data_IF_757702867114
#
_entry.id   IF_757702867114
#
_cell.length_a   1.000
_cell.length_b   1.000
_cell.length_c   1.000
_cell.angle_alpha   90.00
_cell.angle_beta   90.00
_cell.angle_gamma   90.00
#
_symmetry.space_group_name_H-M   'P 1'
#
loop_
_entity.id
_entity.type
_entity.pdbx_description
1 polymer ?
#
# COMPACT_ATOMS: atom_id res chain seq x y z
N UNK A 1 19.60 10.98 15.88
CA UNK A 1 20.13 11.14 14.56
C UNK A 1 19.24 10.44 13.55
N UNK A 2 19.52 9.21 13.42
CA UNK A 2 18.82 8.15 12.80
C UNK A 2 17.72 8.40 12.79
N UNK A 3 16.59 7.99 13.34
CA UNK A 3 15.31 8.26 13.33
C UNK A 3 14.74 9.35 12.56
N UNK A 4 15.43 10.36 12.27
CA UNK A 4 15.05 11.63 11.42
C UNK A 4 15.21 11.43 9.75
N UNK A 5 16.12 10.34 9.67
CA UNK A 5 16.62 10.03 8.51
C UNK A 5 15.98 9.03 8.25
N UNK A 6 14.95 7.99 8.48
CA UNK A 6 14.25 7.44 8.49
C UNK A 6 12.63 8.45 7.91
N UNK A 7 12.28 9.09 8.84
CA UNK A 7 11.39 9.65 8.31
C UNK A 7 11.46 10.48 7.42
N UNK A 8 12.70 11.59 7.09
CA UNK A 8 12.88 11.71 5.85
C UNK A 8 12.59 10.71 4.72
N UNK A 9 13.54 9.89 4.75
CA UNK A 9 13.36 9.04 3.87
C UNK A 9 12.04 8.56 3.50
N UNK A 10 11.02 8.48 4.20
CA UNK A 10 9.53 7.88 4.35
C UNK A 10 8.89 8.97 3.49
N UNK A 11 9.22 10.65 3.93
CA UNK A 11 8.72 11.75 3.21
C UNK A 11 9.28 11.36 1.99
N UNK A 12 10.58 11.06 1.73
CA UNK A 12 10.86 11.51 -0.15
C UNK A 12 9.92 10.33 -0.63
N UNK A 13 9.71 9.06 -0.17
CA UNK A 13 9.47 8.08 -1.23
C UNK A 13 10.40 7.71 -2.42
N UNK A 14 11.61 7.33 -1.80
CA UNK A 14 12.70 7.09 -3.05
C UNK A 14 12.49 5.87 -3.87
N UNK A 15 12.78 5.65 -4.87
CA UNK A 15 12.53 4.34 -6.01
C UNK A 15 13.44 3.58 -4.94
N UNK A 16 14.96 3.60 -4.79
CA UNK A 16 16.12 2.97 -4.34
C UNK A 16 16.28 3.61 -3.15
N UNK A 17 16.75 2.68 -1.73
CA UNK A 17 16.68 2.94 -0.97
C UNK A 17 18.24 2.33 -0.39
N UNK A 18 19.27 3.00 0.10
CA UNK A 18 20.27 1.82 0.55
C UNK A 18 20.59 2.40 1.95
N UNK A 19 20.41 1.52 2.80
CA UNK A 19 20.79 1.43 4.20
C UNK A 19 22.09 0.80 4.71
N UNK A 20 22.86 1.87 4.61
CA UNK A 20 25.03 1.62 5.00
C UNK A 20 24.88 2.14 6.44
N UNK A 21 24.03 1.18 7.02
CA UNK A 21 24.61 1.06 8.79
C UNK A 21 25.09 0.30 9.31
N UNK A 22 25.84 -0.01 10.17
CA UNK A 22 26.00 -1.35 11.11
C UNK A 22 25.44 -2.69 10.83
N UNK A 23 24.06 -2.24 11.37
CA UNK A 23 22.89 -2.95 11.96
C UNK A 23 21.75 -3.12 10.86
N UNK A 24 21.54 -2.85 9.51
CA UNK A 24 20.86 -2.02 8.96
C UNK A 24 19.15 -2.75 9.26
N UNK A 25 18.79 -4.09 9.25
CA UNK A 25 17.79 -4.87 9.71
C UNK A 25 17.21 -4.34 11.02
N UNK A 26 17.53 -3.08 11.72
CA UNK A 26 16.90 -2.82 12.32
C UNK A 26 15.92 -1.38 12.19
N UNK A 27 16.53 -0.92 11.14
CA UNK A 27 15.82 0.08 10.43
C UNK A 27 14.40 -0.52 9.63
N UNK A 28 14.34 -1.69 9.00
CA UNK A 28 13.60 -2.35 8.08
C UNK A 28 12.22 -2.13 8.29
N UNK A 29 11.94 -2.26 10.29
CA UNK A 29 10.59 -1.73 10.41
C UNK A 29 10.09 -0.27 10.16
N UNK A 30 11.07 0.88 10.09
CA UNK A 30 10.46 2.07 10.41
C UNK A 30 11.05 2.63 8.76
N UNK A 31 10.56 2.06 7.63
CA UNK A 31 11.25 2.46 6.44
C UNK A 31 9.56 2.09 5.38
N UNK A 32 8.81 2.72 5.30
CA UNK A 32 7.61 1.90 4.98
C UNK A 32 7.84 2.64 2.91
N UNK A 33 8.19 3.73 2.81
CA UNK A 33 7.92 4.05 1.51
C UNK A 33 9.46 4.46 0.71
N UNK A 34 9.46 3.24 -0.06
CA UNK A 34 10.79 3.15 -0.88
C UNK A 34 10.17 1.87 -1.93
N UNK A 35 10.41 2.03 -3.17
CA UNK A 35 10.29 1.13 -4.25
C UNK A 35 11.01 -0.20 -3.80
N UNK A 36 12.35 -0.42 -3.97
CA UNK A 36 13.61 -0.82 -3.55
C UNK A 36 14.27 -1.02 -1.99
N UNK A 37 14.42 -1.62 -1.20
CA UNK A 37 15.42 -0.93 0.14
C UNK A 37 16.78 -2.00 0.27
N UNK A 38 17.83 -1.94 -0.11
CA UNK A 38 19.26 -2.49 -0.30
C UNK A 38 19.80 -2.50 1.55
N UNK A 39 19.91 -3.08 2.03
CA UNK A 39 20.39 -3.66 3.51
C UNK A 39 21.92 -3.77 3.78
N UNK A 40 22.76 -2.93 3.79
CA UNK A 40 24.35 -3.18 4.22
C UNK A 40 25.18 -2.70 2.78
N UNK A 41 26.03 -3.14 3.04
CA UNK A 41 27.74 -2.55 2.06
C UNK A 41 27.26 -3.89 0.83
N UNK A 42 26.90 -4.82 1.09
CA UNK A 42 26.99 -5.88 -0.05
C UNK A 42 25.62 -5.93 -1.00
N UNK A 43 24.28 -5.19 -0.36
CA UNK A 43 23.36 -5.08 -0.93
C UNK A 43 23.09 -4.44 -2.18
N UNK A 44 23.71 -4.16 -3.05
CA UNK A 44 23.87 -3.61 -4.43
C UNK A 44 23.18 -3.18 -5.40
N UNK A 45 22.54 -2.25 -5.87
CA UNK A 45 21.29 -1.98 -6.63
C UNK A 45 21.83 -3.16 -8.03
N UNK A 46 22.44 -3.45 -8.71
CA UNK A 46 22.43 -4.64 -9.87
C UNK A 46 22.52 -5.89 -9.26
N UNK A 47 22.97 -6.50 -7.73
CA UNK A 47 22.73 -7.56 -7.22
C UNK A 47 20.80 -7.45 -7.35
N UNK A 48 20.28 -6.08 -7.39
CA UNK A 48 18.67 -6.23 -6.49
C UNK A 48 18.11 -6.74 -8.14
N UNK A 49 18.27 -5.73 -9.15
CA UNK A 49 17.93 -5.66 -10.54
C UNK A 49 18.24 -7.07 -11.32
N UNK A 50 19.35 -7.57 -10.67
CA UNK A 50 19.95 -9.05 -11.88
C UNK A 50 19.83 -10.77 -11.08
N UNK A 51 20.22 -10.31 -9.67
CA UNK A 51 20.54 -12.00 -9.18
C UNK A 51 19.37 -11.67 -8.18
N UNK A 52 19.00 -10.86 -7.00
CA UNK A 52 18.58 -10.99 -5.91
C UNK A 52 16.88 -11.50 -5.66
N UNK A 53 16.52 -11.33 -7.13
CA UNK A 53 14.86 -12.01 -7.42
C UNK A 53 13.27 -11.18 -7.31
N UNK A 54 13.70 -10.07 -7.19
CA UNK A 54 12.47 -8.77 -6.98
C UNK A 54 12.75 -8.40 -8.33
N UNK A 55 11.57 -7.89 -8.90
CA UNK A 55 11.46 -6.71 -10.07
C UNK A 55 12.18 -5.81 -10.30
N UNK A 56 12.83 -5.32 -11.36
CA UNK A 56 13.38 -4.15 -11.00
C UNK A 56 12.49 -2.68 -11.29
N UNK A 57 11.39 -3.19 -11.96
CA UNK A 57 10.30 -2.37 -12.09
C UNK A 57 9.92 -1.57 -10.60
N UNK A 58 10.10 -0.75 -10.63
CA UNK A 58 9.86 0.02 -9.24
C UNK A 58 8.73 1.06 -8.85
N UNK A 59 8.13 1.54 -8.17
CA UNK A 59 7.54 2.98 -7.99
C UNK A 59 8.40 4.38 -8.30
N UNK A 60 8.24 5.33 -9.25
CA UNK A 60 9.49 6.23 -9.16
C UNK A 60 8.53 7.76 -8.83
N UNK A 61 9.43 8.52 -8.79
CA UNK A 61 8.91 10.54 -8.57
C UNK A 61 7.97 10.15 -7.10
N UNK A 62 8.63 9.21 -6.03
CA UNK A 62 7.62 9.53 -4.97
C UNK A 62 6.24 8.75 -4.82
N UNK A 63 5.97 8.03 -5.65
CA UNK A 63 4.88 7.06 -5.91
C UNK A 63 4.86 5.81 -5.30
N UNK A 64 6.49 5.01 -4.30
CA UNK A 64 6.57 4.33 -3.32
C UNK A 64 5.52 4.74 -2.21
N UNK A 65 5.14 5.96 -1.90
CA UNK A 65 3.84 5.66 -0.92
C UNK A 65 2.70 4.65 -1.01
N UNK A 66 2.16 4.45 -2.75
CA UNK A 66 1.12 3.83 -2.42
C UNK A 66 1.16 2.63 -3.90
N UNK A 67 2.25 2.82 -4.42
CA UNK A 67 2.91 1.60 -5.56
C UNK A 67 3.44 0.66 -4.80
N UNK A 68 3.70 -0.45 -5.43
CA UNK A 68 4.87 -1.51 -5.28
C UNK A 68 5.51 -1.90 -5.99
N UNK A 69 6.72 -2.18 -6.38
CA UNK A 69 7.15 -2.95 -7.25
C UNK A 69 6.44 -4.30 -8.23
N UNK A 70 6.45 -3.93 -9.80
CA UNK A 70 6.14 -4.99 -10.23
C UNK A 70 6.27 -6.08 -9.97
N UNK A 71 4.87 -7.67 -9.78
CA UNK A 71 4.83 -8.34 -9.11
C UNK A 71 3.76 -9.21 -9.73
N UNK A 72 3.47 -10.59 -9.71
CA UNK A 72 2.62 -11.27 -10.04
C UNK A 72 1.66 -10.99 -9.63
N UNK A 73 0.82 -10.06 -8.12
CA UNK A 73 -0.56 -9.58 -8.26
C UNK A 73 -0.59 -8.45 -8.89
N UNK A 74 0.53 -7.66 -9.59
CA UNK A 74 0.12 -6.84 -10.39
C UNK A 74 -0.52 -7.01 -12.19
N UNK A 75 -0.45 -8.59 -12.01
CA UNK A 75 -1.61 -8.87 -13.21
C UNK A 75 -2.89 -9.90 -12.79
N UNK A 76 -2.98 -9.63 -11.21
CA UNK A 76 -4.70 -10.40 -10.78
C UNK A 76 -5.48 -9.85 -10.87
N UNK A 77 -5.92 -10.27 -11.52
CA UNK A 77 -7.98 -9.03 -11.65
C UNK A 77 -8.59 -9.64 -10.26
N UNK A 78 -9.08 -9.28 -9.74
CA UNK A 78 -10.02 -9.38 -8.33
C UNK A 78 -11.34 -8.37 -8.50
N UNK A 79 -12.12 -9.43 -7.94
CA UNK A 79 -13.59 -8.90 -8.26
C UNK A 79 -14.42 -9.15 -6.69
N UNK A 80 -14.90 -8.07 -6.24
CA UNK A 80 -15.69 -8.45 -5.05
C UNK A 80 -17.11 -9.07 -5.90
N UNK A 81 -17.58 -9.97 -4.81
CA UNK A 81 -19.76 -9.86 -5.24
C UNK A 81 -19.82 -9.64 -3.60
N UNK A 82 -21.46 -9.47 -3.79
CA UNK A 82 -22.15 -9.10 -2.56
C UNK A 82 -23.18 -9.87 -2.75
N UNK A 83 -23.75 -10.57 -1.96
CA UNK A 83 -24.81 -11.23 -1.91
C UNK A 83 -25.74 -11.04 -0.11
N UNK A 84 -26.95 -10.94 -0.51
CA UNK A 84 -27.61 -10.29 0.87
C UNK A 84 -29.19 -10.93 1.07
N UNK A 85 -29.84 -11.66 1.74
CA UNK A 85 -30.96 -12.23 2.47
C UNK A 85 -31.88 -10.70 2.27
N UNK A 86 -32.92 -10.63 2.23
CA UNK A 86 -33.80 -9.98 2.59
C UNK A 86 -33.70 -9.31 3.47
N UNK A 87 -34.02 -10.21 4.83
CA UNK A 87 -33.38 -9.88 6.42
C UNK A 87 -32.76 -9.35 6.51
N UNK A 88 -31.52 -10.12 6.23
CA UNK A 88 -30.00 -9.49 6.44
C UNK A 88 -30.26 -7.82 6.05
N UNK A 89 -30.48 -7.42 4.81
CA UNK A 89 -30.43 -5.90 4.23
C UNK A 89 -31.30 -5.50 5.35
N UNK A 90 -32.46 -5.83 5.79
CA UNK A 90 -33.98 -4.95 6.23
C UNK A 90 -33.02 -4.68 7.50
N UNK A 91 -31.88 -6.09 8.49
CA UNK A 91 -31.15 -5.40 9.82
C UNK A 91 -29.99 -4.55 9.63
N UNK A 92 -29.58 -4.14 8.13
CA UNK A 92 -28.55 -3.57 7.95
C UNK A 92 -28.55 -2.39 7.53
N UNK A 93 -30.13 -1.54 7.09
CA UNK A 93 -30.81 -0.33 6.41
C UNK A 93 -30.51 0.42 7.16
N UNK A 94 -30.61 0.72 8.63
CA UNK A 94 -30.59 1.87 9.25
C UNK A 94 -28.90 2.68 9.45
N UNK A 95 -28.26 1.28 9.58
CA UNK A 95 -27.02 1.82 9.58
C UNK A 95 -25.91 2.44 7.97
N UNK A 96 -26.87 2.05 6.95
CA UNK A 96 -26.38 1.93 5.80
C UNK A 96 -26.81 3.93 5.03
N UNK A 97 -28.13 4.07 5.94
CA UNK A 97 -29.01 5.33 5.68
C UNK A 97 -28.17 6.42 6.01
N UNK A 98 -28.09 5.73 7.35
CA UNK A 98 -27.05 6.99 8.56
C UNK A 98 -25.68 7.33 7.63
N UNK A 99 -25.03 6.05 7.31
CA UNK A 99 -23.70 6.16 6.44
C UNK A 99 -23.95 7.35 5.13
N UNK A 100 -24.57 6.83 4.37
CA UNK A 100 -25.05 7.71 3.03
C UNK A 100 -25.91 9.27 3.23
N UNK A 101 -26.45 9.07 4.60
CA UNK A 101 -26.61 10.84 4.78
C UNK A 101 -25.50 11.53 5.22
N UNK A 102 -24.95 10.60 5.87
CA UNK A 102 -23.47 11.54 6.39
C UNK A 102 -22.45 11.81 5.33
N UNK A 103 -22.38 11.08 4.10
CA UNK A 103 -21.52 11.63 3.08
C UNK A 103 -22.77 12.67 1.67
N UNK A 104 -23.66 12.45 2.34
CA UNK A 104 -24.92 13.85 1.31
C UNK A 104 -25.47 12.71 -0.21
N UNK A 105 -25.10 11.42 0.17
CA UNK A 105 -25.71 10.46 -0.87
C UNK A 105 -26.87 10.35 -0.73
N UNK A 106 -28.11 10.88 -1.02
CA UNK A 106 -29.38 11.08 -0.67
C UNK A 106 -30.06 10.07 -1.40
N UNK A 107 -29.54 10.09 -2.78
CA UNK A 107 -29.87 9.23 -3.66
C UNK A 107 -29.91 7.47 -3.57
N UNK A 108 -28.99 7.13 -2.64
CA UNK A 108 -28.39 5.85 -2.17
C UNK A 108 -29.54 5.13 -1.00
N UNK A 109 -30.19 6.20 -0.60
CA UNK A 109 -31.51 6.01 0.38
C UNK A 109 -32.44 4.68 0.09
N UNK A 110 -32.46 5.17 -1.52
CA UNK A 110 -34.08 4.86 -2.23
C UNK A 110 -33.98 3.48 -2.56
N UNK A 111 -32.50 3.39 -2.49
CA UNK A 111 -32.46 1.68 -3.05
C UNK A 111 -32.30 1.04 -2.24
N UNK A 112 -31.84 0.79 -0.94
CA UNK A 112 -31.75 0.44 -0.04
C UNK A 112 -33.12 -0.11 0.85
N UNK A 113 -34.40 0.77 0.27
CA UNK A 113 -35.55 1.09 1.08
C UNK A 113 -36.78 -0.21 0.16
N UNK A 114 -36.29 -0.95 -0.63
CA UNK A 114 -37.30 -2.01 -1.31
C UNK A 114 -37.59 -3.23 -0.36
#
# INVERSE_FOLDING_TARGET
>A
MLFRSCDLANRFAPELLEVLFENPMEYLGRLDNAGSIFLGQYASEPLGDYYAGPNHVLPTSGTARFFSPLSVNSFEKRSSFTYYTEDALREAKDDIVLIAEKEGLTAQDRKSVV
#
